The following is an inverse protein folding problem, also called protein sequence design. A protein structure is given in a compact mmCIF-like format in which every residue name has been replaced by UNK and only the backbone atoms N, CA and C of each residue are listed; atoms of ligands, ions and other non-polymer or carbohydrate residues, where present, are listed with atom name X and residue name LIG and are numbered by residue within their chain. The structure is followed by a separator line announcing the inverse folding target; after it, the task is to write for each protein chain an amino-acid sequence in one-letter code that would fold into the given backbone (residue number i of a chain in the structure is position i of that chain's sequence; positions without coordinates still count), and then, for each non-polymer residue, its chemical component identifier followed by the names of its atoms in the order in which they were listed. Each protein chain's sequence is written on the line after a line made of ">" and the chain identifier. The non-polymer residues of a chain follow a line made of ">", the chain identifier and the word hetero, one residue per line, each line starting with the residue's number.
data_IF_982337136411
#
_entry.id   IF_982337136411
#
_cell.length_a   1.000
_cell.length_b   1.000
_cell.length_c   1.000
_cell.angle_alpha   90.00
_cell.angle_beta   90.00
_cell.angle_gamma   90.00
#
_symmetry.space_group_name_H-M   'P 1'
#
loop_
_entity.id
_entity.type
_entity.pdbx_description
1 polymer ?
#
# COMPACT_ATOMS: atom_id res chain seq x y z
N UNK A 1 4.47 5.09 -6.30
CA UNK A 1 5.97 5.25 -6.39
C UNK A 1 6.78 6.26 -6.45
N UNK A 2 7.06 7.24 -5.40
CA UNK A 2 7.73 8.31 -6.10
C UNK A 2 9.28 8.39 -5.89
N UNK A 3 9.93 9.15 -6.67
CA UNK A 3 11.19 9.16 -6.78
C UNK A 3 11.77 10.31 -7.73
N UNK A 4 12.58 10.77 -7.46
CA UNK A 4 13.73 11.85 -7.92
C UNK A 4 15.14 10.89 -8.78
N UNK A 5 15.65 11.39 -9.48
CA UNK A 5 17.15 11.25 -9.89
C UNK A 5 17.82 12.57 -10.97
N UNK A 6 18.95 12.23 -10.39
CA UNK A 6 20.04 13.40 -11.68
C UNK A 6 20.76 12.88 -12.30
N UNK A 7 21.13 13.58 -13.28
CA UNK A 7 21.68 13.47 -14.84
C UNK A 7 23.05 14.72 -14.87
N UNK A 8 24.17 14.48 -15.41
CA UNK A 8 25.00 15.37 -15.56
C UNK A 8 24.66 16.50 -16.69
N UNK A 9 25.19 17.54 -16.47
CA UNK A 9 24.78 18.66 -16.79
C UNK A 9 25.27 18.71 -18.41
N UNK A 10 24.15 19.13 -19.40
CA UNK A 10 24.39 19.08 -20.83
C UNK A 10 23.81 17.80 -21.36
N UNK A 11 23.09 16.81 -20.85
CA UNK A 11 22.80 15.80 -21.42
C UNK A 11 20.95 16.38 -21.37
N UNK A 12 20.37 15.82 -22.93
CA UNK A 12 18.78 15.96 -22.96
C UNK A 12 18.34 14.03 -22.99
N UNK A 13 17.45 14.25 -21.79
CA UNK A 13 16.54 12.87 -22.11
C UNK A 13 15.45 12.63 -23.32
N UNK A 14 15.70 11.50 -23.65
CA UNK A 14 15.32 10.91 -24.83
C UNK A 14 14.01 10.21 -24.16
N UNK A 15 14.34 9.36 -23.40
CA UNK A 15 13.38 7.83 -23.28
C UNK A 15 13.46 7.85 -22.26
N UNK A 16 12.15 7.73 -21.56
CA UNK A 16 12.39 6.89 -19.71
C UNK A 16 11.58 5.87 -19.89
N UNK A 17 11.57 5.15 -18.84
CA UNK A 17 11.18 3.62 -18.83
C UNK A 17 11.28 3.32 -17.50
N UNK A 18 10.43 2.03 -16.56
CA UNK A 18 11.01 1.47 -16.10
C UNK A 18 10.36 -0.06 -16.12
N UNK A 19 11.66 -0.73 -15.05
CA UNK A 19 11.99 -2.01 -15.34
C UNK A 19 11.98 -3.01 -14.21
N UNK A 20 11.33 -4.05 -14.24
CA UNK A 20 11.94 -4.66 -12.48
C UNK A 20 13.63 -5.04 -12.99
N UNK A 21 14.08 -5.62 -11.83
CA UNK A 21 15.55 -5.89 -11.67
C UNK A 21 16.07 -6.67 -12.63
N UNK A 22 15.74 -7.88 -12.77
CA UNK A 22 15.72 -9.60 -13.73
C UNK A 22 14.91 -8.89 -14.82
N UNK A 23 14.79 -7.85 -15.72
CA UNK A 23 14.00 -7.67 -16.95
C UNK A 23 14.77 -6.67 -17.48
N UNK A 24 15.03 -7.17 -18.52
CA UNK A 24 15.74 -6.18 -19.84
C UNK A 24 14.98 -5.65 -20.99
N UNK A 25 13.68 -5.86 -21.26
CA UNK A 25 13.00 -5.50 -21.72
C UNK A 25 11.10 -5.10 -20.86
N UNK A 26 11.06 -4.02 -21.19
CA UNK A 26 9.91 -3.64 -20.22
C UNK A 26 8.28 -4.92 -20.35
N UNK A 27 8.39 -5.57 -19.63
CA UNK A 27 7.73 -6.96 -19.56
C UNK A 27 6.24 -6.39 -18.93
N UNK A 28 5.05 -6.42 -20.08
CA UNK A 28 3.42 -6.01 -19.43
C UNK A 28 3.58 -5.13 -18.04
N UNK A 29 4.19 -3.80 -18.48
CA UNK A 29 4.04 -2.78 -17.26
C UNK A 29 2.08 -1.82 -17.69
N UNK A 30 1.48 -2.28 -18.65
CA UNK A 30 0.39 -2.10 -19.21
C UNK A 30 -0.30 -1.30 -17.68
N UNK A 31 -0.17 -1.88 -17.06
CA UNK A 31 -0.60 -1.69 -15.35
C UNK A 31 0.20 -0.09 -14.81
N UNK A 32 1.45 0.11 -15.36
CA UNK A 32 1.79 1.21 -15.19
C UNK A 32 1.40 2.82 -15.98
N UNK A 33 1.20 4.00 -15.10
CA UNK A 33 1.31 4.93 -15.74
C UNK A 33 2.34 6.01 -15.00
N UNK A 34 2.97 6.41 -16.18
CA UNK A 34 3.90 7.41 -15.56
C UNK A 34 3.40 8.99 -15.27
N UNK A 35 3.94 9.37 -13.74
CA UNK A 35 3.50 10.80 -13.67
C UNK A 35 4.92 11.30 -13.41
N UNK A 36 5.80 11.42 -14.18
CA UNK A 36 7.03 12.08 -13.56
C UNK A 36 7.48 13.10 -15.10
N UNK A 37 8.66 13.53 -15.35
CA UNK A 37 8.62 14.62 -16.42
C UNK A 37 10.26 13.64 -16.74
N UNK A 38 10.91 14.55 -17.83
CA UNK A 38 12.18 14.47 -17.87
C UNK A 38 12.75 15.42 -17.88
N UNK A 39 12.83 15.83 -16.32
CA UNK A 39 13.90 16.71 -15.66
C UNK A 39 14.04 15.62 -14.42
N UNK A 40 13.64 15.84 -13.16
CA UNK A 40 14.04 15.27 -12.26
C UNK A 40 12.89 13.90 -11.56
N UNK A 41 11.82 14.05 -12.54
CA UNK A 41 10.43 13.26 -11.60
C UNK A 41 10.67 11.92 -12.23
N UNK A 42 10.39 10.75 -11.51
CA UNK A 42 10.65 9.82 -12.00
C UNK A 42 9.88 8.89 -11.58
N UNK A 43 8.17 9.54 -10.93
CA UNK A 43 7.45 9.22 -10.27
C UNK A 43 6.24 8.27 -11.82
N UNK A 44 6.06 7.20 -10.58
CA UNK A 44 4.64 6.51 -11.52
C UNK A 44 3.71 6.01 -10.59
N UNK A 45 2.53 5.34 -11.48
CA UNK A 45 1.29 4.94 -10.57
C UNK A 45 1.37 3.36 -10.92
N UNK A 46 1.20 2.47 -10.42
CA UNK A 46 0.84 1.27 -10.40
C UNK A 46 -1.08 0.95 -10.41
N UNK A 47 -1.33 0.78 -11.22
CA UNK A 47 -2.67 0.13 -10.95
C UNK A 47 -3.28 -1.50 -10.54
N UNK A 48 -3.93 -1.65 -9.20
CA UNK A 48 -4.57 -3.00 -9.34
C UNK A 48 -3.11 -4.19 -8.74
N UNK A 49 -2.59 -2.94 -7.59
CA UNK A 49 -1.40 -3.89 -7.37
C UNK A 49 -1.82 -5.60 -6.83
N UNK A 50 -1.37 -6.40 -6.78
CA UNK A 50 -1.03 -7.86 -6.40
C UNK A 50 0.28 -7.73 -5.39
N UNK A 51 0.42 -8.95 -4.84
CA UNK A 51 1.25 -9.82 -4.14
C UNK A 51 2.23 -10.60 -5.65
N UNK A 52 1.60 -10.81 -6.45
CA UNK A 52 3.12 -10.94 -7.43
C UNK A 52 3.40 -9.83 -8.34
N UNK A 53 3.03 -8.84 -7.72
CA UNK A 53 4.01 -7.57 -8.17
C UNK A 53 4.96 -6.91 -7.28
N UNK A 54 4.70 -7.92 -5.94
CA UNK A 54 6.68 -7.28 -5.23
C UNK A 54 7.76 -8.05 -6.19
N UNK A 55 8.61 -6.79 -5.98
CA UNK A 55 9.74 -6.70 -7.04
C UNK A 55 10.44 -5.29 -6.33
N UNK A 56 11.58 -5.38 -6.65
CA UNK A 56 12.40 -4.39 -6.89
C UNK A 56 12.61 -3.81 -8.03
N UNK A 57 12.04 -2.65 -8.65
CA UNK A 57 11.39 -1.32 -9.67
C UNK A 57 12.84 -0.50 -9.88
N UNK A 58 13.50 -0.28 -10.70
CA UNK A 58 14.37 0.35 -11.55
C UNK A 58 13.77 1.51 -13.04
N UNK A 59 14.08 2.59 -12.10
CA UNK A 59 14.27 3.85 -13.20
C UNK A 59 15.40 3.28 -14.30
N UNK A 60 14.82 4.13 -15.72
CA UNK A 60 16.13 3.64 -16.49
C UNK A 60 15.51 5.21 -17.25
N UNK A 61 16.30 5.63 -18.45
CA UNK A 61 16.47 6.22 -18.92
C UNK A 61 17.74 6.67 -20.08
N UNK A 62 17.25 6.89 -21.34
CA UNK A 62 18.33 7.41 -22.50
C UNK A 62 18.30 9.06 -22.46
N UNK A 63 19.55 9.40 -23.14
CA UNK A 63 20.40 10.70 -23.47
C UNK A 63 20.57 10.82 -24.82
N UNK A 64 20.54 12.07 -25.05
CA UNK A 64 21.21 12.23 -26.88
C UNK A 64 22.82 11.63 -26.46
N UNK A 65 23.59 12.15 -25.62
CA UNK A 65 24.73 11.32 -25.38
C UNK A 65 25.13 9.93 -26.03
N UNK A 66 26.37 9.30 -26.27
CA UNK A 66 26.67 8.49 -26.93
C UNK A 66 26.90 7.89 -25.00
N UNK A 67 26.49 5.82 -24.99
CA UNK A 67 26.82 5.72 -23.54
C UNK A 67 25.36 4.81 -23.07
N UNK A 68 24.46 4.29 -23.57
CA UNK A 68 23.29 3.20 -23.56
C UNK A 68 22.16 3.93 -22.86
N UNK A 69 21.67 3.06 -21.83
CA UNK A 69 20.64 3.33 -20.79
C UNK A 69 21.01 3.21 -19.67
N UNK A 70 20.68 4.53 -19.07
CA UNK A 70 21.25 4.47 -17.63
C UNK A 70 20.58 4.19 -16.79
N UNK A 71 20.98 3.36 -15.82
CA UNK A 71 20.03 3.19 -14.47
C UNK A 71 19.81 4.02 -13.51
N UNK A 72 18.98 4.17 -13.12
CA UNK A 72 18.47 5.04 -11.88
C UNK A 72 18.72 4.26 -10.42
N UNK A 73 19.66 4.18 -9.78
CA UNK A 73 19.94 3.76 -8.11
C UNK A 73 19.66 4.57 -7.02
N UNK A 74 19.33 4.66 -5.92
CA UNK A 74 18.18 2.80 -5.66
C UNK A 74 17.50 2.64 -6.60
N UNK A 75 17.35 0.83 -6.45
CA UNK A 75 15.55 0.77 -7.11
C UNK A 75 14.85 1.10 -5.85
N UNK A 76 13.88 0.97 -5.95
CA UNK A 76 12.71 1.06 -5.43
C UNK A 76 11.78 -0.16 -5.31
N UNK A 77 12.09 -0.54 -4.01
CA UNK A 77 11.11 -2.07 -3.39
C UNK A 77 9.40 -2.08 -3.60
N UNK A 78 9.20 -2.63 -4.02
CA UNK A 78 7.57 -2.42 -4.24
C UNK A 78 7.49 -3.87 -2.97
N UNK A 79 6.71 -3.45 -1.55
CA UNK A 79 6.22 -4.59 -0.71
C UNK A 79 4.76 -4.28 -1.05
N UNK A 80 3.77 -5.22 -0.78
CA UNK A 80 2.43 -5.57 -0.62
C UNK A 80 2.30 -6.35 0.29
N UNK A 81 2.32 -4.95 1.55
CA UNK A 81 1.77 -6.04 2.91
C UNK A 81 0.30 -5.98 2.85
N UNK A 82 -0.32 -6.79 3.24
CA UNK A 82 -1.73 -6.90 3.44
C UNK A 82 -1.92 -6.24 4.53
N UNK A 83 -3.62 -6.25 4.63
CA UNK A 83 -4.17 -5.56 5.98
C UNK A 83 -3.98 -6.32 7.04
N UNK A 84 -3.87 -5.28 8.03
CA UNK A 84 -3.10 -5.44 9.52
C UNK A 84 -4.11 -5.03 10.28
N UNK A 85 -4.92 -6.12 11.88
CA UNK A 85 -5.42 -5.48 12.69
C UNK A 85 -4.82 -4.83 13.39
N UNK A 86 -4.45 -3.62 14.34
CA UNK A 86 -3.89 -3.25 15.47
C UNK A 86 -5.02 -3.20 16.24
N UNK A 87 -4.41 -3.87 17.57
CA UNK A 87 -5.78 -3.66 18.86
C UNK A 87 -4.79 -3.74 20.10
N UNK A 88 -5.19 -2.36 20.98
CA UNK A 88 -4.45 -2.42 22.46
C UNK A 88 -4.13 -3.94 23.14
N UNK A 89 -3.26 -3.72 23.61
CA UNK A 89 -2.67 -5.05 24.70
C UNK A 89 -3.55 -5.45 25.99
N UNK A 90 -4.29 -4.88 26.52
CA UNK A 90 -5.18 -4.76 27.87
C UNK A 90 -6.32 -3.91 27.21
N UNK A 91 -7.39 -4.04 27.72
CA UNK A 91 -9.03 -3.95 28.07
C UNK A 91 -9.76 -4.03 28.62
N UNK A 92 -9.88 -3.40 29.67
CA UNK A 92 -11.25 -3.52 30.80
C UNK A 92 -12.95 -3.06 30.19
N UNK A 93 -13.44 -3.99 31.14
CA UNK A 93 -14.89 -3.55 30.74
C UNK A 93 -15.14 -1.61 30.98
N UNK A 94 -15.93 -1.33 30.44
CA UNK A 94 -16.32 0.45 30.09
C UNK A 94 -15.54 0.99 29.67
N UNK A 95 -14.24 0.05 28.95
CA UNK A 95 -12.84 1.50 28.32
C UNK A 95 -13.67 1.39 26.94
N UNK A 96 -12.82 2.75 26.56
CA UNK A 96 -13.19 3.15 24.95
C UNK A 96 -12.04 2.80 24.37
N UNK A 97 -12.19 1.49 23.00
CA UNK A 97 -10.95 0.62 22.29
C UNK A 97 -11.46 1.15 20.92
N UNK A 98 -10.15 1.39 20.40
CA UNK A 98 -9.93 1.56 18.98
C UNK A 98 -9.18 0.57 18.43
N UNK A 99 -9.82 -0.32 16.90
CA UNK A 99 -8.89 -1.13 16.62
C UNK A 99 -8.70 0.10 14.97
N UNK A 100 -7.34 -0.52 14.69
CA UNK A 100 -7.01 0.35 13.39
C UNK A 100 -6.79 -1.33 12.81
N UNK A 101 -6.81 -0.67 10.50
CA UNK A 101 -6.77 -1.19 9.88
C UNK A 101 -5.66 -1.03 9.11
N UNK A 102 -4.31 -1.56 9.20
CA UNK A 102 -3.37 -0.93 9.00
C UNK A 102 -3.07 -1.74 7.02
N UNK A 103 -3.28 -0.11 6.80
CA UNK A 103 -2.13 -1.08 5.30
C UNK A 103 -1.04 -0.03 4.65
N UNK A 104 -0.49 -1.10 4.16
CA UNK A 104 0.98 -0.09 4.02
C UNK A 104 1.09 0.49 2.62
N UNK A 105 -0.27 -0.09 1.69
CA UNK A 105 -0.74 1.25 0.48
C UNK A 105 -1.46 2.40 0.54
N UNK A 106 -0.90 3.69 0.05
CA UNK A 106 -1.75 5.01 0.74
C UNK A 106 -3.39 4.88 0.09
N UNK A 107 -4.04 4.70 0.90
CA UNK A 107 -5.39 4.47 0.63
C UNK A 107 -5.97 5.69 0.06
N UNK A 108 -6.71 6.07 -0.40
CA UNK A 108 -7.59 7.36 -1.05
C UNK A 108 -8.55 7.17 -0.11
N UNK A 109 -8.76 9.19 0.36
CA UNK A 109 -9.87 9.57 1.39
C UNK A 109 -10.94 8.81 1.02
N UNK A 110 -11.26 7.98 -0.04
CA UNK A 110 -12.67 7.25 0.17
C UNK A 110 -12.42 6.32 -0.16
N UNK A 111 -11.66 5.86 0.12
CA UNK A 111 -11.25 3.90 0.66
C UNK A 111 -12.45 3.56 2.41
N UNK A 112 -13.25 2.40 1.74
CA UNK A 112 -13.73 2.30 2.99
C UNK A 112 -13.38 0.87 3.30
N UNK A 113 -14.04 0.52 4.91
CA UNK A 113 -13.89 -0.27 5.73
C UNK A 113 -14.68 -1.62 5.58
N UNK A 114 -15.00 -2.70 5.80
CA UNK A 114 -15.66 -3.53 6.69
C UNK A 114 -14.85 -4.40 7.51
N UNK A 115 -15.40 -3.57 8.91
CA UNK A 115 -14.51 -4.85 10.53
C UNK A 115 -15.52 -6.14 10.09
N UNK A 116 -15.05 -7.13 10.94
CA UNK A 116 -15.62 -8.70 10.87
C UNK A 116 -15.22 -8.89 12.52
N UNK A 117 -16.19 -9.37 13.37
CA UNK A 117 -16.41 -10.20 14.82
C UNK A 117 -16.47 -11.48 14.29
N UNK A 118 -15.67 -12.39 14.60
CA UNK A 118 -15.67 -13.91 14.75
C UNK A 118 -16.18 -14.34 13.39
N UNK A 119 -15.65 -13.71 12.28
CA UNK A 119 -16.12 -13.70 10.65
C UNK A 119 -17.34 -13.60 10.39
N UNK A 120 -18.31 -12.72 11.18
CA UNK A 120 -19.86 -11.78 10.85
C UNK A 120 -18.85 -10.09 10.72
N UNK A 121 -19.84 -9.56 9.68
CA UNK A 121 -19.59 -8.46 9.36
C UNK A 121 -19.99 -7.43 10.28
N UNK A 122 -19.66 -6.51 10.52
CA UNK A 122 -19.99 -5.74 11.77
C UNK A 122 -20.66 -4.32 10.98
N UNK A 123 -22.44 -4.68 10.84
CA UNK A 123 -22.95 -3.44 9.82
C UNK A 123 -23.40 -2.36 10.29
N UNK A 124 -23.02 -2.36 11.41
CA UNK A 124 -23.63 -1.09 12.71
C UNK A 124 -22.56 0.11 12.60
N UNK A 125 -21.73 -0.24 12.62
CA UNK A 125 -20.31 0.98 12.95
C UNK A 125 -19.67 1.15 11.73
N UNK A 126 -20.36 2.50 11.69
CA UNK A 126 -19.83 3.76 10.71
C UNK A 126 -18.65 4.24 11.33
N UNK A 127 -17.68 3.81 10.90
CA UNK A 127 -16.40 4.26 11.12
C UNK A 127 -16.15 4.96 9.91
N UNK A 128 -15.99 6.37 10.01
CA UNK A 128 -15.13 6.84 8.84
C UNK A 128 -13.70 6.74 8.83
N UNK A 129 -13.38 6.31 7.94
CA UNK A 129 -11.63 5.72 8.27
C UNK A 129 -11.13 4.03 8.02
N UNK A 130 -10.20 3.43 8.58
CA UNK A 130 -10.18 2.53 8.48
C UNK A 130 -9.84 1.80 9.68
N UNK A 131 -10.62 2.46 10.88
CA UNK A 131 -10.22 2.92 12.77
C UNK A 131 -11.95 1.64 12.62
N UNK A 132 -12.20 1.04 13.97
CA UNK A 132 -13.27 0.86 14.50
C UNK A 132 -12.98 0.99 16.34
N UNK A 133 -14.18 1.95 16.64
CA UNK A 133 -14.57 2.57 17.71
C UNK A 133 -15.44 1.60 18.45
N UNK A 134 -15.11 0.81 19.48
CA UNK A 134 -15.48 0.21 20.53
C UNK A 134 -15.76 1.58 21.58
N UNK A 135 -17.14 1.90 22.26
CA UNK A 135 -17.23 2.73 23.42
C UNK A 135 -17.90 1.94 24.19
N UNK A 136 -17.54 1.69 25.85
CA UNK A 136 -18.18 1.34 26.33
C UNK A 136 -17.96 -0.33 26.70
N UNK A 137 -16.79 -0.92 26.32
CA UNK A 137 -16.50 -1.83 26.10
C UNK A 137 -17.27 -3.13 26.70
N UNK A 138 -17.66 -4.31 26.73
CA UNK A 138 -18.40 -5.33 27.52
C UNK A 138 -17.74 -6.75 27.21
N UNK A 139 -17.82 -7.42 27.92
CA UNK A 139 -17.00 -8.96 27.88
C UNK A 139 -17.45 -9.45 26.36
N UNK A 140 -19.03 -9.41 25.91
CA UNK A 140 -19.83 -9.71 25.06
C UNK A 140 -18.86 -8.72 23.72
N UNK A 141 -18.01 -8.29 23.77
CA UNK A 141 -17.10 -7.48 23.06
C UNK A 141 -15.94 -8.24 22.92
N UNK A 142 -15.52 -8.93 23.80
CA UNK A 142 -14.21 -10.08 23.12
C UNK A 142 -14.51 -10.89 21.79
N UNK A 143 -13.12 -10.89 21.22
CA UNK A 143 -13.84 -11.83 19.60
C UNK A 143 -12.26 -11.81 19.02
N UNK A 144 -12.18 -12.08 17.90
CA UNK A 144 -11.57 -11.92 16.95
C UNK A 144 -11.80 -11.22 15.68
N UNK A 145 -11.57 -9.89 15.74
CA UNK A 145 -11.27 -9.05 14.72
C UNK A 145 -10.28 -8.76 13.29
N UNK A 146 -11.31 -8.70 12.59
CA UNK A 146 -10.48 -8.58 11.01
C UNK A 146 -11.03 -7.65 10.41
N UNK A 147 -10.30 -7.21 9.21
CA UNK A 147 -11.23 -5.93 8.53
C UNK A 147 -10.86 -6.55 7.18
N UNK A 148 -11.78 -6.03 6.01
CA UNK A 148 -11.50 -5.78 4.69
C UNK A 148 -11.65 -4.37 3.79
N UNK A 149 -11.00 -4.15 2.82
CA UNK A 149 -10.97 -2.57 2.28
C UNK A 149 -12.57 -3.24 1.57
N UNK A 150 -13.44 -2.37 1.85
CA UNK A 150 -14.54 -2.66 0.71
C UNK A 150 -14.66 -2.51 -0.94
N UNK A 151 -15.01 -3.41 -1.38
CA UNK A 151 -14.83 -4.23 -3.27
C UNK A 151 -13.51 -4.66 -3.48
N UNK A 152 -12.93 -5.19 -2.24
CA UNK A 152 -12.00 -6.09 -2.39
C UNK A 152 -11.95 -7.34 -1.67
N UNK A 153 -11.52 -8.48 -1.60
CA UNK A 153 -11.94 -10.39 -1.76
C UNK A 153 -11.14 -10.08 -0.28
N UNK A 154 -9.95 -9.74 -0.10
CA UNK A 154 -9.03 -9.72 0.52
C UNK A 154 -8.93 -9.61 2.35
N UNK A 155 -9.42 -10.33 3.03
CA UNK A 155 -9.61 -10.20 4.79
C UNK A 155 -8.45 -10.28 5.36
N UNK A 156 -7.74 -9.28 6.45
CA UNK A 156 -6.64 -9.41 7.18
C UNK A 156 -6.32 -10.48 7.91
N UNK A 157 -5.67 -11.16 8.10
CA UNK A 157 -5.88 -12.11 9.86
C UNK A 157 -6.37 -11.32 11.33
N UNK A 158 -6.49 -12.02 11.86
CA UNK A 158 -7.60 -11.85 12.98
C UNK A 158 -6.48 -11.74 14.36
N UNK A 159 -7.12 -10.76 15.10
CA UNK A 159 -6.29 -10.37 16.18
C UNK A 159 -7.94 -10.61 17.56
N UNK A 160 -6.99 -11.51 18.34
CA UNK A 160 -8.13 -11.29 19.77
C UNK A 160 -7.69 -10.33 20.25
N UNK A 161 -8.76 -9.77 20.99
CA UNK A 161 -9.33 -8.37 21.90
C UNK A 161 -10.12 -9.25 23.02
N UNK A 162 -9.12 -9.63 23.82
CA UNK A 162 -9.70 -10.02 25.12
C UNK A 162 -10.40 -8.48 26.31
N UNK A 163 -11.28 -8.73 26.73
CA UNK A 163 -11.72 -7.82 27.76
C UNK A 163 -12.32 -8.38 28.98
N UNK A 164 -11.44 -7.80 30.32
CA UNK A 164 -11.68 -8.43 31.47
C UNK A 164 -12.13 -7.67 32.20
#
# INVERSE_FOLDING_TARGET
>A
MSCTYTYPTGYQIMKVFWTKANVEEPSDLQRIQYLGDKQQNCTIRLNHVTQKDEHEYYFRFITDKPGGTWLGKPGVTLTVTDLQVESPERVTEGDSVRLTCKSSCTLTDRATFIWYRNSQPLTERRDRNNELLLQSVRREDAGRYSCAAHGHTYISPDVHLNVT
#
